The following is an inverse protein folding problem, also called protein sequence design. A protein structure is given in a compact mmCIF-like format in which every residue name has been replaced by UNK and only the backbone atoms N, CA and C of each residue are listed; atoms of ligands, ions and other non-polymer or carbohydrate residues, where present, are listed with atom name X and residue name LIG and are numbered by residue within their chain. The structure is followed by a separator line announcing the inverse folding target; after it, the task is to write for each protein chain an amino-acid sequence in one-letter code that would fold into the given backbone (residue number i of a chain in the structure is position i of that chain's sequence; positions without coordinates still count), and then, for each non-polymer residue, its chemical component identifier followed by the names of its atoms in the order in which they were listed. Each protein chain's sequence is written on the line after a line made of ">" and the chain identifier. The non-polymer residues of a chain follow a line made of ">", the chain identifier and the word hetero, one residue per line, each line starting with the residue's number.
data_IF_565745163041
#
_entry.id   IF_565745163041
#
_cell.length_a   1.000
_cell.length_b   1.000
_cell.length_c   1.000
_cell.angle_alpha   90.00
_cell.angle_beta   90.00
_cell.angle_gamma   90.00
#
_symmetry.space_group_name_H-M   'P 1'
#
loop_
_entity.id
_entity.type
_entity.pdbx_description
1 polymer ?
#
# COMPACT_ATOMS: atom_id res chain seq x y z
N UNK A 1 31.74 6.75 -86.77
CA UNK A 1 31.53 6.29 -85.46
C UNK A 1 32.75 6.34 -84.87
N UNK A 2 32.46 7.09 -83.55
CA UNK A 2 33.11 7.42 -82.16
C UNK A 2 32.15 7.77 -81.11
N UNK A 3 32.08 7.14 -80.11
CA UNK A 3 31.44 7.31 -78.89
C UNK A 3 32.04 8.05 -78.22
N UNK A 4 31.40 8.61 -77.58
CA UNK A 4 31.86 9.56 -75.82
C UNK A 4 30.97 9.77 -75.04
N UNK A 5 31.19 8.65 -74.66
CA UNK A 5 29.97 8.59 -72.74
C UNK A 5 30.34 9.19 -72.11
N UNK A 6 29.97 10.30 -71.52
CA UNK A 6 30.29 10.92 -70.16
C UNK A 6 29.47 10.30 -68.79
N UNK A 7 30.19 9.74 -68.44
CA UNK A 7 30.05 9.39 -67.19
C UNK A 7 29.71 9.93 -66.10
N UNK A 8 28.52 10.85 -65.48
CA UNK A 8 27.86 11.34 -64.38
C UNK A 8 27.10 10.33 -63.16
N UNK A 9 27.62 9.05 -62.96
CA UNK A 9 27.03 7.95 -61.40
C UNK A 9 27.97 8.98 -60.17
N UNK A 10 27.55 10.44 -59.75
CA UNK A 10 27.64 10.85 -58.25
C UNK A 10 27.23 9.61 -57.55
N UNK A 11 28.14 8.80 -57.41
CA UNK A 11 27.94 7.69 -56.00
C UNK A 11 28.29 8.68 -54.52
N UNK A 12 26.88 8.78 -54.37
CA UNK A 12 26.30 9.34 -52.78
C UNK A 12 27.26 8.17 -52.03
N UNK A 13 28.52 8.34 -51.37
CA UNK A 13 28.93 7.71 -50.37
C UNK A 13 28.04 8.06 -49.13
N UNK A 14 26.91 6.72 -49.25
CA UNK A 14 26.19 6.80 -47.66
C UNK A 14 27.53 6.25 -46.49
N UNK A 15 27.76 7.64 -45.24
CA UNK A 15 28.32 6.84 -44.77
C UNK A 15 27.89 5.91 -44.25
N UNK A 16 28.10 4.46 -43.67
CA UNK A 16 28.05 3.57 -42.94
C UNK A 16 28.66 4.20 -41.22
N UNK A 17 26.96 4.58 -41.26
CA UNK A 17 27.12 5.08 -39.10
C UNK A 17 26.63 3.86 -38.85
N UNK A 18 27.87 3.89 -38.03
CA UNK A 18 27.76 3.12 -36.82
C UNK A 18 28.01 1.75 -36.67
N UNK A 19 29.64 1.36 -36.52
CA UNK A 19 30.24 0.47 -36.08
C UNK A 19 29.73 0.18 -34.49
N UNK A 20 29.23 -1.43 -34.64
CA UNK A 20 28.54 -1.83 -33.24
C UNK A 20 29.42 -1.89 -32.29
N UNK A 21 29.72 -0.90 -31.39
CA UNK A 21 30.04 0.19 -30.05
C UNK A 21 29.30 -0.26 -28.64
N UNK A 22 27.81 -0.64 -28.74
CA UNK A 22 26.84 -0.45 -27.71
C UNK A 22 26.63 -1.91 -27.13
N UNK A 23 26.92 -3.11 -27.72
CA UNK A 23 26.29 -4.34 -26.88
C UNK A 23 27.03 -4.45 -25.33
N UNK A 24 27.85 -3.88 -25.08
CA UNK A 24 28.37 -3.98 -23.62
C UNK A 24 27.31 -3.22 -22.92
N UNK A 25 27.08 -2.36 -23.55
CA UNK A 25 26.35 -0.77 -22.89
C UNK A 25 25.07 -1.42 -22.45
N UNK A 26 24.21 -1.42 -23.66
CA UNK A 26 23.08 -2.13 -23.63
C UNK A 26 23.01 -3.32 -21.88
N UNK A 27 23.70 -4.37 -22.80
CA UNK A 27 24.13 -6.01 -21.35
C UNK A 27 24.08 -5.22 -20.07
N UNK A 28 25.17 -4.00 -19.81
CA UNK A 28 25.10 -3.88 -18.80
C UNK A 28 23.63 -3.13 -18.07
N UNK A 29 23.35 -2.61 -18.70
CA UNK A 29 21.74 -1.37 -18.30
C UNK A 29 20.75 -2.59 -18.78
N UNK A 30 20.58 -3.82 -19.05
CA UNK A 30 19.68 -4.53 -18.87
C UNK A 30 19.83 -5.54 -17.72
N UNK A 31 21.06 -5.63 -17.40
CA UNK A 31 21.43 -6.63 -15.75
C UNK A 31 21.02 -5.39 -15.08
N UNK A 32 21.16 -3.73 -15.02
CA UNK A 32 21.20 -3.37 -13.92
C UNK A 32 18.99 -3.21 -14.01
N UNK A 33 19.09 -2.91 -14.84
CA UNK A 33 17.18 -2.83 -14.84
C UNK A 33 16.70 -4.43 -14.15
N UNK A 34 17.21 -5.65 -14.88
CA UNK A 34 17.01 -6.74 -13.91
C UNK A 34 17.42 -7.09 -12.74
N UNK A 35 18.07 -6.50 -12.41
CA UNK A 35 18.74 -6.25 -10.65
C UNK A 35 17.89 -5.11 -10.13
N UNK A 36 17.06 -4.23 -10.66
CA UNK A 36 16.48 -2.95 -9.70
C UNK A 36 14.86 -3.72 -9.52
N UNK A 37 14.51 -4.88 -10.55
CA UNK A 37 13.31 -5.52 -10.13
C UNK A 37 13.36 -6.00 -10.08
N UNK A 38 14.39 -6.98 -9.48
CA UNK A 38 14.39 -8.26 -8.66
C UNK A 38 14.77 -7.25 -7.18
N UNK A 39 15.74 -6.57 -6.85
CA UNK A 39 15.32 -6.30 -5.51
C UNK A 39 14.03 -5.01 -5.16
N UNK A 40 13.23 -4.66 -6.34
CA UNK A 40 12.02 -4.21 -5.78
C UNK A 40 10.97 -5.22 -5.47
N UNK A 41 11.02 -6.43 -6.53
CA UNK A 41 10.22 -7.17 -6.03
C UNK A 41 10.71 -8.16 -4.91
N UNK A 42 11.33 -8.37 -4.18
CA UNK A 42 12.35 -9.09 -3.18
C UNK A 42 11.70 -7.79 -1.55
N UNK A 43 12.05 -6.55 -2.05
CA UNK A 43 11.85 -5.55 -1.27
C UNK A 43 10.35 -5.88 -0.97
N UNK A 44 9.24 -5.52 -1.84
CA UNK A 44 7.54 -6.18 -1.51
C UNK A 44 7.67 -6.98 -1.16
N UNK A 45 8.05 -8.06 -1.13
CA UNK A 45 7.89 -9.34 -0.38
C UNK A 45 8.13 -9.27 1.09
N UNK A 46 9.37 -8.94 1.29
CA UNK A 46 9.94 -8.96 2.62
C UNK A 46 9.07 -7.39 3.23
N UNK A 47 8.42 -6.28 2.95
CA UNK A 47 7.91 -5.49 3.32
C UNK A 47 6.95 -6.29 3.82
N UNK A 48 5.97 -6.82 3.06
CA UNK A 48 4.90 -7.48 3.29
C UNK A 48 5.09 -8.49 4.78
N UNK A 49 5.94 -9.32 4.98
CA UNK A 49 6.36 -10.07 5.66
C UNK A 49 6.64 -9.72 6.94
N UNK A 50 7.57 -8.41 6.86
CA UNK A 50 8.10 -7.36 8.30
C UNK A 50 6.69 -6.98 8.80
N UNK A 51 6.31 -7.10 9.33
CA UNK A 51 5.34 -6.34 10.76
C UNK A 51 6.37 -6.17 11.68
N UNK A 52 6.42 -4.82 11.76
CA UNK A 52 7.96 -4.81 12.51
C UNK A 52 6.87 -5.24 14.00
N UNK A 53 8.00 -5.52 15.19
CA UNK A 53 7.23 -5.95 16.04
C UNK A 53 6.65 -4.85 16.72
N UNK A 54 5.73 -4.98 17.91
CA UNK A 54 5.49 -3.57 18.29
C UNK A 54 6.80 -3.14 19.57
N UNK A 55 7.08 -1.73 19.20
CA UNK A 55 8.60 -1.22 20.04
C UNK A 55 8.08 -1.26 21.20
N UNK A 56 8.57 -1.89 22.44
CA UNK A 56 7.95 -1.50 23.62
C UNK A 56 7.69 -0.40 24.28
N UNK A 57 6.47 0.60 23.99
CA UNK A 57 6.55 1.66 24.44
C UNK A 57 6.77 1.92 25.85
N UNK A 58 7.73 2.60 26.04
CA UNK A 58 8.57 3.02 28.00
C UNK A 58 7.57 3.18 28.62
N UNK A 59 7.17 2.59 29.73
CA UNK A 59 6.17 3.00 30.59
C UNK A 59 6.72 3.58 31.76
N UNK A 60 5.75 4.74 31.33
CA UNK A 60 5.95 5.81 32.23
C UNK A 60 5.82 5.15 33.65
N UNK A 61 6.54 5.95 34.65
CA UNK A 61 6.34 4.57 35.95
C UNK A 61 4.94 5.20 36.56
N UNK A 62 4.28 4.45 37.00
CA UNK A 62 3.07 4.62 37.83
C UNK A 62 3.55 3.64 38.89
N UNK A 63 3.19 3.67 40.36
CA UNK A 63 3.65 2.93 41.68
C UNK A 63 2.88 1.60 41.35
N UNK A 64 3.25 0.65 42.17
CA UNK A 64 3.13 -0.92 41.51
C UNK A 64 1.74 -1.03 42.28
N UNK A 65 0.55 -1.31 41.45
CA UNK A 65 -0.63 -2.10 41.54
C UNK A 65 -0.37 -3.56 41.89
N UNK A 66 -0.69 -4.56 42.94
CA UNK A 66 -0.75 -5.61 42.51
C UNK A 66 -1.40 -6.36 41.84
N UNK A 67 -1.79 -6.98 41.57
CA UNK A 67 -2.74 -8.31 40.81
C UNK A 67 -3.09 -7.66 40.29
N UNK A 68 -2.72 -7.38 38.58
CA UNK A 68 -3.85 -7.50 37.49
C UNK A 68 -3.00 -8.75 36.25
N UNK A 69 -3.63 -9.64 36.13
CA UNK A 69 -3.11 -10.64 35.28
C UNK A 69 -2.55 -9.79 33.85
N UNK A 70 -2.11 -10.13 33.11
CA UNK A 70 -1.37 -9.87 32.00
C UNK A 70 -2.21 -9.66 31.12
N UNK A 71 -2.23 -8.03 30.84
CA UNK A 71 -3.81 -7.98 29.45
C UNK A 71 -3.33 -8.46 28.19
N UNK A 72 -3.25 -9.32 27.82
CA UNK A 72 -3.25 -10.06 26.87
C UNK A 72 -4.82 -8.68 25.77
N UNK A 73 -4.16 -8.41 24.45
CA UNK A 73 -4.61 -7.37 23.89
C UNK A 73 -6.46 -8.54 23.57
N UNK A 74 -7.09 -7.95 24.24
CA UNK A 74 -8.65 -8.67 23.29
C UNK A 74 -9.03 -8.56 22.49
N UNK A 75 -9.22 -9.27 21.46
CA UNK A 75 -10.22 -9.07 20.32
C UNK A 75 -11.28 -8.15 20.29
N UNK A 76 -11.55 -7.85 19.79
CA UNK A 76 -13.15 -6.85 19.98
C UNK A 76 -14.32 -8.26 19.96
N UNK A 77 -15.11 -8.60 20.97
CA UNK A 77 -16.19 -9.58 20.71
C UNK A 77 -17.04 -9.43 19.69
N UNK A 78 -17.26 -10.74 18.71
CA UNK A 78 -18.04 -10.35 17.68
C UNK A 78 -19.82 -10.34 17.76
N UNK A 79 -20.17 -10.08 19.06
CA UNK A 79 -21.27 -9.64 19.49
C UNK A 79 -21.34 -7.98 19.46
N UNK A 80 -20.28 -7.66 20.16
CA UNK A 80 -19.80 -6.09 19.93
C UNK A 80 -20.07 -5.39 18.46
N UNK A 81 -18.98 -6.26 18.06
CA UNK A 81 -18.42 -5.75 16.14
C UNK A 81 -20.57 -5.55 15.35
N UNK A 82 -21.00 -6.52 15.34
CA UNK A 82 -22.48 -6.53 15.29
C UNK A 82 -23.21 -5.79 15.68
N UNK A 83 -23.18 -5.53 16.95
CA UNK A 83 -23.99 -4.69 17.82
C UNK A 83 -23.58 -3.22 16.86
N UNK A 84 -22.30 -2.97 17.21
CA UNK A 84 -21.85 -0.96 16.80
C UNK A 84 -22.04 -1.09 15.01
N UNK A 85 -22.24 -2.61 14.17
CA UNK A 85 -22.58 -2.42 12.82
C UNK A 85 -24.29 -1.99 12.99
N UNK A 86 -24.84 -2.86 13.43
CA UNK A 86 -26.52 -3.13 13.85
C UNK A 86 -26.79 -1.92 13.70
N UNK A 87 -26.11 -0.60 15.12
CA UNK A 87 -26.82 0.68 15.36
C UNK A 87 -26.36 1.68 14.34
N UNK A 88 -25.20 1.27 13.89
CA UNK A 88 -24.71 2.82 13.07
C UNK A 88 -25.47 2.69 11.21
N UNK A 89 -25.80 1.14 11.12
CA UNK A 89 -26.64 1.21 10.01
C UNK A 89 -28.76 1.28 9.97
N UNK A 90 -28.76 1.08 11.67
CA UNK A 90 -30.29 1.39 11.52
C UNK A 90 -30.49 2.24 12.61
N UNK A 91 -29.93 3.26 12.84
CA UNK A 91 -30.26 4.87 13.28
C UNK A 91 -31.04 5.34 12.91
N UNK A 92 -32.52 5.85 14.12
CA UNK A 92 -33.51 6.59 13.64
C UNK A 92 -33.64 8.30 13.28
N UNK A 93 -32.18 8.22 13.24
CA UNK A 93 -31.39 9.92 13.51
C UNK A 93 -30.78 10.12 12.00
N UNK A 94 -30.36 11.22 11.93
CA UNK A 94 -29.99 11.67 10.36
C UNK A 94 -28.31 11.54 10.57
N UNK A 95 -27.79 10.80 11.83
CA UNK A 95 -26.71 10.27 11.33
C UNK A 95 -26.22 8.66 11.17
N UNK A 96 -27.44 8.16 10.94
CA UNK A 96 -27.52 6.75 9.79
C UNK A 96 -26.65 6.87 8.58
N UNK A 97 -25.48 5.83 9.13
CA UNK A 97 -24.88 5.05 7.89
C UNK A 97 -25.06 4.56 6.72
N UNK A 98 -25.54 5.12 5.44
CA UNK A 98 -25.96 4.27 4.59
C UNK A 98 -25.68 2.55 4.29
N UNK A 99 -26.43 1.78 3.60
CA UNK A 99 -25.84 0.66 3.55
C UNK A 99 -24.34 0.70 2.69
N UNK A 100 -24.52 1.66 1.60
CA UNK A 100 -23.33 1.46 0.25
C UNK A 100 -21.96 1.79 1.17
N UNK A 101 -22.25 2.38 2.60
CA UNK A 101 -20.71 3.13 3.06
C UNK A 101 -20.79 1.52 4.02
N UNK A 102 -21.25 1.35 4.64
CA UNK A 102 -21.27 -0.11 5.81
C UNK A 102 -20.54 -0.89 4.86
N UNK A 103 -21.36 -1.79 3.97
CA UNK A 103 -20.63 -2.69 3.75
C UNK A 103 -19.55 -2.78 2.78
N UNK A 104 -18.23 -1.92 2.41
CA UNK A 104 -17.34 -1.86 2.86
C UNK A 104 -16.83 -1.86 3.89
N UNK A 105 -17.11 -1.30 4.98
CA UNK A 105 -16.66 -1.44 6.40
C UNK A 105 -16.66 -3.31 6.89
N UNK A 106 -18.14 -3.56 6.60
CA UNK A 106 -17.97 -4.93 7.09
C UNK A 106 -17.10 -6.29 6.35
N UNK A 107 -17.02 -5.86 4.37
CA UNK A 107 -16.43 -6.52 4.21
C UNK A 107 -14.89 -6.36 4.56
N UNK A 108 -14.29 -5.12 4.67
CA UNK A 108 -12.50 -5.19 5.21
C UNK A 108 -12.52 -6.24 6.48
N UNK A 109 -13.58 -5.72 7.37
CA UNK A 109 -13.51 -6.86 8.92
C UNK A 109 -13.47 -8.28 8.55
N UNK A 110 -14.20 -8.71 7.87
CA UNK A 110 -14.08 -9.94 7.49
C UNK A 110 -12.59 -10.43 7.06
N UNK A 111 -11.87 -10.13 6.11
CA UNK A 111 -10.83 -9.94 5.74
C UNK A 111 -9.76 -9.61 6.90
N UNK A 112 -10.41 -8.88 7.22
CA UNK A 112 -8.79 -8.37 8.61
C UNK A 112 -9.78 -8.30 9.87
N UNK A 113 -9.64 -9.85 10.87
CA UNK A 113 -10.06 -9.19 11.94
C UNK A 113 -8.77 -8.99 13.27
N UNK A 114 -9.07 -7.78 14.28
CA UNK A 114 -8.81 -6.99 15.12
C UNK A 114 -7.33 -7.81 16.05
N UNK A 115 -6.13 -7.67 16.03
CA UNK A 115 -5.23 -6.10 15.38
C UNK A 115 -5.22 -5.53 14.03
N UNK A 116 -5.80 -4.87 13.57
CA UNK A 116 -5.29 -4.56 12.11
C UNK A 116 -4.37 -2.77 11.90
N UNK A 117 -3.71 -2.84 10.62
CA UNK A 117 -3.46 -2.02 10.52
C UNK A 117 -3.99 -1.14 9.26
N UNK A 118 -5.03 0.04 9.71
CA UNK A 118 -5.98 0.08 8.69
C UNK A 118 -5.48 2.30 8.12
N UNK A 119 -5.55 2.14 6.51
CA UNK A 119 -5.39 3.46 6.59
C UNK A 119 -6.70 4.13 5.57
N UNK A 120 -7.53 4.79 6.19
CA UNK A 120 -8.72 5.55 5.67
C UNK A 120 -8.09 6.86 5.21
N UNK A 121 -9.42 7.57 4.35
CA UNK A 121 -9.35 8.35 3.30
C UNK A 121 -10.08 8.94 3.51
N UNK A 122 -10.16 10.73 4.39
CA UNK A 122 -11.31 11.54 4.18
C UNK A 122 -11.66 11.61 6.17
N UNK A 123 -11.99 12.68 6.35
CA UNK A 123 -12.16 12.59 7.88
C UNK A 123 -14.17 12.65 7.17
N UNK A 124 -14.60 11.87 7.76
CA UNK A 124 -16.57 11.28 7.92
C UNK A 124 -16.80 10.78 8.94
N UNK A 125 -18.22 10.74 9.27
CA UNK A 125 -18.39 9.88 10.36
C UNK A 125 -18.47 8.88 10.23
N UNK A 126 -17.74 7.99 9.87
CA UNK A 126 -17.13 6.48 9.65
C UNK A 126 -15.87 6.27 10.48
N UNK A 127 -14.99 7.52 10.87
CA UNK A 127 -13.97 7.48 11.26
C UNK A 127 -14.23 6.71 12.78
N UNK A 128 -15.20 7.08 13.15
CA UNK A 128 -15.48 6.70 15.09
C UNK A 128 -16.03 5.41 14.99
N UNK A 129 -16.82 4.66 14.09
CA UNK A 129 -17.23 3.40 13.48
C UNK A 129 -15.89 2.45 13.55
N UNK A 130 -14.60 3.09 12.61
CA UNK A 130 -13.55 2.75 12.25
C UNK A 130 -12.38 1.84 13.32
N UNK A 131 -12.91 3.29 14.41
CA UNK A 131 -12.26 2.98 15.53
C UNK A 131 -12.49 2.14 17.00
N UNK A 132 -13.56 2.33 16.77
CA UNK A 132 -14.16 1.51 17.63
C UNK A 132 -14.06 0.11 17.68
N UNK A 133 -14.04 -0.25 16.24
CA UNK A 133 -13.90 -1.63 15.96
C UNK A 133 -12.58 -2.46 15.51
N UNK A 134 -11.72 -1.04 15.44
CA UNK A 134 -10.34 -1.35 15.23
C UNK A 134 -9.57 -1.46 17.12
N UNK A 135 -10.37 -2.46 17.92
CA UNK A 135 -9.43 -2.12 18.99
C UNK A 135 -7.97 -2.47 18.85
N UNK A 136 -7.41 -1.84 19.57
CA UNK A 136 -5.89 -2.37 20.13
C UNK A 136 -5.38 -2.59 18.72
N UNK A 137 -5.87 -1.90 17.39
CA UNK A 137 -5.13 -1.92 16.38
C UNK A 137 -5.26 -0.36 15.89
N UNK A 138 -4.27 -0.09 14.68
CA UNK A 138 -3.65 1.13 14.14
C UNK A 138 -4.35 1.48 13.20
N UNK A 139 -5.45 2.52 13.32
CA UNK A 139 -5.77 3.05 11.89
C UNK A 139 -5.44 4.78 11.73
N UNK A 140 -4.80 4.74 10.29
CA UNK A 140 -3.90 6.07 10.29
C UNK A 140 -5.31 7.00 9.14
N UNK A 141 -5.91 8.43 9.38
CA UNK A 141 -7.00 8.68 8.66
C UNK A 141 -6.04 10.19 8.03
N UNK A 142 -6.26 9.75 6.58
CA UNK A 142 -5.49 10.77 5.75
C UNK A 142 -6.56 11.88 5.41
N UNK A 143 -6.80 12.88 5.47
CA UNK A 143 -7.63 14.12 4.41
C UNK A 143 -6.41 15.08 3.73
N UNK A 144 -7.26 15.31 2.71
CA UNK A 144 -6.44 16.37 1.83
C UNK A 144 -6.64 17.78 3.07
N UNK A 145 -5.47 18.68 3.16
CA UNK A 145 -5.58 19.70 3.68
C UNK A 145 -5.54 20.87 2.42
N UNK A 146 -7.24 21.23 2.62
CA UNK A 146 -7.31 22.53 1.77
C UNK A 146 -6.82 23.55 1.44
#
# INVERSE_FOLDING_TARGET
>A
MKSNVNNNTKLILLPYIQKQGTSNRLWLILAFISLFTVAFLLTLVYTRQSSPPPSPRRRHLWPPQADRPPETPQAISEAVVKALIHYASNSNRTDRMPAGDIKPIVDVLRQCTSPCNFLVFGITQEMLLWRALNHHGRTVFIDENR
#
